data_IF_863712441939
#
_entry.id   IF_863712441939
#
_cell.length_a   1.000
_cell.length_b   1.000
_cell.length_c   1.000
_cell.angle_alpha   90.00
_cell.angle_beta   90.00
_cell.angle_gamma   90.00
#
_symmetry.space_group_name_H-M   'P 1'
#
loop_
_entity.id
_entity.type
_entity.pdbx_description
1 polymer ?
#
# COMPACT_ATOMS: atom_id res chain seq x y z
N UNK A 1 11.05 -2.43 -13.56
CA UNK A 1 11.82 -3.06 -12.43
C UNK A 1 11.60 -4.21 -11.84
N UNK A 2 10.20 -4.19 -12.20
CA UNK A 2 9.28 -5.91 -11.81
C UNK A 2 8.32 -5.72 -13.03
N UNK A 3 8.33 -6.79 -14.25
CA UNK A 3 7.35 -6.85 -14.89
C UNK A 3 7.02 -8.58 -14.75
N UNK A 4 5.75 -8.51 -14.60
CA UNK A 4 4.51 -10.09 -15.33
C UNK A 4 3.44 -9.33 -16.60
N UNK A 5 3.96 -10.67 -17.28
CA UNK A 5 3.46 -11.14 -18.10
C UNK A 5 2.42 -11.95 -18.39
N UNK A 6 1.20 -12.21 -18.31
CA UNK A 6 -0.15 -13.03 -18.49
C UNK A 6 0.16 -13.89 -17.47
N UNK A 7 0.31 -13.97 -16.46
CA UNK A 7 0.91 -14.38 -15.48
C UNK A 7 -0.15 -15.39 -14.46
N UNK A 8 -0.42 -17.06 -14.47
CA UNK A 8 -1.43 -17.48 -14.16
C UNK A 8 -1.23 -18.38 -13.43
N UNK A 9 -1.80 -18.62 -12.24
CA UNK A 9 -1.28 -20.19 -11.30
C UNK A 9 -2.83 -20.81 -10.98
N UNK A 10 -2.48 -21.67 -11.11
CA UNK A 10 -3.21 -22.76 -10.66
C UNK A 10 -3.23 -23.72 -9.62
N UNK A 11 -4.36 -24.27 -8.89
CA UNK A 11 -4.07 -25.38 -7.89
C UNK A 11 -5.15 -26.39 -7.66
N UNK A 12 -4.83 -27.29 -8.18
CA UNK A 12 -5.70 -28.29 -8.12
C UNK A 12 -7.28 -28.22 -8.61
N UNK A 13 -7.49 -27.41 -9.57
CA UNK A 13 -8.48 -26.88 -10.14
C UNK A 13 -9.07 -25.88 -9.48
N UNK A 14 -8.35 -25.08 -8.64
CA UNK A 14 -8.46 -23.73 -8.34
C UNK A 14 -7.68 -22.51 -9.20
N UNK A 15 -8.16 -21.55 -10.18
CA UNK A 15 -7.45 -20.79 -10.71
C UNK A 15 -7.06 -19.37 -9.51
N UNK A 16 -6.04 -19.54 -8.67
CA UNK A 16 -5.52 -18.53 -8.01
C UNK A 16 -5.15 -17.31 -8.45
N UNK A 17 -4.23 -16.92 -9.94
CA UNK A 17 -4.10 -15.87 -10.62
C UNK A 17 -4.60 -16.25 -11.70
N UNK A 18 -5.20 -15.27 -12.65
CA UNK A 18 -5.64 -15.44 -14.15
C UNK A 18 -5.27 -14.05 -14.75
N UNK A 19 -3.74 -14.59 -14.97
CA UNK A 19 -3.37 -13.47 -16.38
C UNK A 19 -3.09 -11.94 -16.01
N UNK A 20 -2.48 -12.12 -14.88
CA UNK A 20 -1.48 -10.74 -14.24
C UNK A 20 -0.98 -10.38 -15.13
N UNK A 21 -1.03 -9.11 -15.76
CA UNK A 21 0.01 -7.98 -16.04
C UNK A 21 0.25 -6.51 -15.57
N UNK A 22 1.77 -6.64 -14.78
CA UNK A 22 2.03 -6.00 -14.02
C UNK A 22 3.28 -5.08 -13.87
N UNK A 23 3.40 -3.98 -14.32
CA UNK A 23 5.18 -3.37 -14.50
C UNK A 23 4.95 -2.05 -13.58
N UNK A 24 6.15 -2.38 -12.60
CA UNK A 24 6.48 -1.46 -11.46
C UNK A 24 8.25 -1.11 -11.71
N UNK A 25 7.94 0.13 -12.22
CA UNK A 25 9.34 1.47 -11.82
C UNK A 25 10.23 1.17 -11.11
N UNK A 26 11.66 1.35 -11.66
CA UNK A 26 12.40 1.70 -10.12
C UNK A 26 12.41 2.97 -9.79
N UNK A 27 12.98 2.59 -8.23
CA UNK A 27 12.40 3.71 -7.39
C UNK A 27 11.16 3.93 -6.79
N UNK A 28 10.10 3.28 -7.38
CA UNK A 28 8.48 3.57 -6.57
C UNK A 28 8.38 2.61 -5.48
N UNK A 29 7.29 3.05 -4.69
CA UNK A 29 6.53 2.51 -4.04
C UNK A 29 5.50 1.86 -4.79
N UNK A 30 4.93 0.69 -4.72
CA UNK A 30 3.66 0.30 -5.39
C UNK A 30 2.91 -0.18 -4.82
N UNK A 31 1.58 0.08 -4.54
CA UNK A 31 0.90 -1.06 -3.65
C UNK A 31 0.40 -2.13 -4.08
N UNK A 32 -0.31 -3.45 -4.10
CA UNK A 32 -1.03 -4.22 -4.39
C UNK A 32 -1.98 -4.08 -3.17
N UNK A 33 -3.65 -3.97 -3.79
CA UNK A 33 -4.51 -4.02 -2.44
C UNK A 33 -5.38 -4.99 -3.11
N UNK A 34 -6.20 -5.57 -2.21
CA UNK A 34 -7.33 -6.79 -3.01
C UNK A 34 -7.43 -7.62 -1.70
N UNK A 35 -9.15 -7.92 -1.40
CA UNK A 35 -9.49 -8.85 -0.27
C UNK A 35 -8.83 -9.78 -0.29
N UNK A 36 -8.98 -10.68 1.47
CA UNK A 36 -8.88 -11.82 1.65
C UNK A 36 -9.09 -12.89 0.40
N UNK A 37 -8.29 -13.64 0.21
CA UNK A 37 -8.67 -14.75 -1.07
C UNK A 37 -8.16 -13.92 -2.51
N UNK A 38 -8.19 -12.74 -2.83
CA UNK A 38 -7.96 -11.87 -3.97
C UNK A 38 -6.69 -12.55 -4.99
N UNK A 39 -5.68 -13.60 -4.05
CA UNK A 39 -4.51 -13.80 -4.93
C UNK A 39 -3.50 -13.26 -4.73
N UNK A 40 -3.42 -12.51 -3.69
CA UNK A 40 -2.31 -11.37 -3.23
C UNK A 40 -0.89 -12.44 -2.75
N UNK A 41 -0.94 -13.43 -1.71
CA UNK A 41 0.14 -14.39 -1.21
C UNK A 41 0.28 -15.42 -2.22
N UNK A 42 0.10 -15.40 -3.10
CA UNK A 42 0.07 -16.60 -4.26
C UNK A 42 1.03 -15.47 -5.77
N UNK A 43 0.71 -14.38 -5.66
CA UNK A 43 1.84 -13.60 -5.90
C UNK A 43 3.18 -13.54 -5.55
N UNK A 44 2.75 -12.88 -4.50
CA UNK A 44 4.59 -12.98 -3.82
C UNK A 44 4.78 -14.60 -3.91
N UNK A 45 4.13 -15.43 -3.82
CA UNK A 45 4.90 -16.85 -3.61
C UNK A 45 5.62 -16.72 -5.27
N UNK A 46 4.64 -16.54 -6.28
CA UNK A 46 5.13 -16.72 -7.46
C UNK A 46 6.30 -15.68 -8.51
N UNK A 47 6.64 -14.33 -7.77
CA UNK A 47 7.66 -13.22 -7.62
C UNK A 47 9.06 -13.57 -6.85
N UNK A 48 8.61 -14.30 -5.73
CA UNK A 48 9.74 -14.90 -4.94
C UNK A 48 10.70 -16.32 -5.62
N UNK A 49 9.33 -16.78 -6.53
CA UNK A 49 9.94 -18.38 -7.01
C UNK A 49 9.69 -19.27 -5.94
N UNK A 50 9.12 -19.22 -4.96
CA UNK A 50 8.14 -20.23 -4.04
C UNK A 50 7.49 -21.06 -4.91
N UNK A 51 6.60 -20.42 -5.59
CA UNK A 51 5.50 -21.09 -6.18
C UNK A 51 6.22 -21.11 -8.19
N UNK A 52 6.21 -22.19 -8.37
CA UNK A 52 6.25 -21.82 -10.01
C UNK A 52 5.37 -21.30 -10.79
N UNK A 53 4.87 -20.79 -11.58
CA UNK A 53 3.48 -20.27 -12.24
C UNK A 53 3.21 -21.16 -12.78
N UNK A 54 1.99 -21.66 -13.68
CA UNK A 54 1.57 -22.30 -14.60
C UNK A 54 1.66 -22.16 -15.88
N UNK A 55 1.27 -20.28 -16.19
CA UNK A 55 1.76 -19.85 -17.22
C UNK A 55 1.92 -18.75 -17.19
N UNK A 56 2.59 -17.39 -18.46
CA UNK A 56 3.25 -16.22 -18.47
C UNK A 56 4.47 -16.30 -17.61
N UNK A 57 4.95 -14.79 -17.18
CA UNK A 57 6.39 -14.32 -17.02
C UNK A 57 6.64 -13.74 -16.10
N UNK A 58 7.41 -13.94 -15.37
CA UNK A 58 8.37 -12.83 -14.26
C UNK A 58 9.90 -12.53 -14.27
N UNK A 59 10.00 -11.26 -14.85
CA UNK A 59 10.80 -9.97 -14.92
C UNK A 59 11.16 -9.73 -13.94
N UNK A 60 12.66 -9.65 -13.23
CA UNK A 60 13.04 -8.85 -12.28
C UNK A 60 13.89 -8.80 -12.62
N UNK A 61 14.42 -7.05 -12.31
CA UNK A 61 15.38 -6.32 -13.13
C UNK A 61 15.98 -6.80 -14.24
N UNK A 62 15.20 -6.82 -15.19
CA UNK A 62 15.43 -6.89 -16.49
C UNK A 62 15.68 -8.54 -17.24
N UNK A 63 15.67 -9.95 -15.93
CA UNK A 63 16.05 -11.09 -15.90
C UNK A 63 14.59 -11.96 -15.91
N UNK A 64 14.55 -12.56 -17.03
CA UNK A 64 13.11 -13.87 -16.58
C UNK A 64 13.85 -14.79 -15.87
N UNK A 65 13.24 -14.57 -14.49
CA UNK A 65 13.29 -15.40 -13.21
C UNK A 65 12.29 -16.84 -13.56
N UNK A 66 10.94 -16.89 -13.99
CA UNK A 66 10.35 -17.62 -14.16
C UNK A 66 10.52 -19.35 -14.01
N UNK A 67 11.81 -19.78 -14.59
CA UNK A 67 12.08 -20.98 -14.60
C UNK A 67 13.26 -21.29 -13.52
N UNK A 68 13.72 -20.20 -12.45
CA UNK A 68 14.82 -20.77 -12.43
C UNK A 68 15.12 -21.44 -11.38
N UNK A 69 15.79 -22.18 -11.03
CA UNK A 69 15.79 -23.24 -10.12
C UNK A 69 17.45 -23.40 -9.30
N UNK A 70 17.55 -24.06 -8.07
CA UNK A 70 19.15 -24.53 -7.44
C UNK A 70 19.56 -23.02 -7.16
N UNK A 71 20.82 -23.07 -7.84
CA UNK A 71 21.74 -22.05 -7.45
C UNK A 71 21.50 -20.56 -8.51
N UNK A 72 20.80 -20.30 -9.17
CA UNK A 72 20.13 -19.45 -10.40
C UNK A 72 19.12 -18.88 -9.44
N UNK A 73 17.98 -19.36 -8.99
CA UNK A 73 16.80 -18.89 -8.08
C UNK A 73 17.80 -18.18 -6.78
N UNK A 74 18.73 -18.98 -6.07
CA UNK A 74 18.85 -18.42 -4.95
C UNK A 74 19.75 -17.23 -5.04
N UNK A 75 20.39 -16.90 -6.11
CA UNK A 75 20.99 -15.91 -6.66
C UNK A 75 20.02 -14.63 -6.64
N UNK A 76 18.66 -14.76 -7.51
CA UNK A 76 17.75 -14.18 -8.05
C UNK A 76 17.56 -13.54 -6.73
N UNK A 77 16.72 -14.41 -5.59
CA UNK A 77 16.38 -14.15 -4.39
C UNK A 77 16.58 -13.35 -3.33
N UNK A 78 18.27 -13.57 -3.77
CA UNK A 78 19.18 -12.34 -2.75
C UNK A 78 19.14 -10.69 -3.47
N UNK A 79 18.25 -10.73 -4.16
CA UNK A 79 18.02 -8.94 -5.38
C UNK A 79 16.49 -8.53 -4.66
N UNK A 80 16.35 -9.23 -3.93
CA UNK A 80 14.62 -9.22 -3.05
C UNK A 80 15.00 -9.28 -1.75
N UNK A 81 14.45 -8.40 -0.95
CA UNK A 81 14.25 -8.10 0.26
C UNK A 81 13.07 -8.39 0.55
N UNK A 82 12.42 -9.70 1.74
CA UNK A 82 10.91 -9.69 2.07
C UNK A 82 11.07 -9.69 3.53
N UNK A 83 9.69 -8.59 3.95
CA UNK A 83 9.14 -8.42 5.52
C UNK A 83 8.00 -8.70 5.48
N UNK A 84 7.95 -9.39 6.40
CA UNK A 84 6.40 -10.47 6.80
C UNK A 84 5.82 -9.86 7.66
N UNK A 85 4.44 -10.08 7.57
CA UNK A 85 3.63 -9.79 8.49
C UNK A 85 3.86 -9.45 9.89
N UNK A 86 4.58 -10.67 10.43
CA UNK A 86 4.82 -11.24 11.82
C UNK A 86 6.51 -11.14 12.25
N UNK A 87 7.35 -10.44 11.48
CA UNK A 87 8.38 -9.91 11.05
C UNK A 87 9.23 -11.79 10.92
N UNK A 88 9.12 -12.77 11.43
CA UNK A 88 9.08 -14.45 10.69
C UNK A 88 10.83 -14.00 11.63
N UNK A 89 10.81 -13.56 12.69
CA UNK A 89 12.29 -13.50 14.31
C UNK A 89 12.60 -15.08 13.78
N UNK A 90 13.87 -15.16 14.13
CA UNK A 90 15.11 -16.67 14.58
C UNK A 90 14.30 -16.42 16.59
N UNK A 91 13.44 -17.16 17.02
CA UNK A 91 13.73 -16.85 18.19
C UNK A 91 14.88 -17.12 19.21
N UNK A 92 15.86 -18.00 18.88
CA UNK A 92 17.10 -18.64 19.26
C UNK A 92 18.23 -17.39 18.68
N UNK A 93 18.10 -16.21 18.24
CA UNK A 93 18.91 -15.04 17.62
C UNK A 93 18.45 -14.10 18.51
N UNK A 94 19.66 -13.20 18.52
CA UNK A 94 19.59 -12.10 18.86
C UNK A 94 18.78 -11.02 17.41
N UNK A 95 18.56 -10.01 17.74
CA UNK A 95 18.44 -9.37 16.19
C UNK A 95 19.39 -9.00 15.81
N UNK A 96 20.77 -8.64 16.19
CA UNK A 96 21.64 -8.82 15.15
C UNK A 96 22.04 -9.75 14.56
N UNK A 97 22.19 -11.07 15.18
CA UNK A 97 22.29 -12.42 14.77
C UNK A 97 20.93 -12.72 13.71
N UNK A 98 19.80 -11.87 13.62
CA UNK A 98 18.82 -12.47 12.96
C UNK A 98 19.05 -11.64 11.96
N UNK A 99 19.46 -10.66 11.64
CA UNK A 99 19.94 -9.27 10.39
C UNK A 99 21.14 -10.00 9.91
N UNK A 100 21.99 -9.99 10.43
CA UNK A 100 23.21 -11.17 9.75
C UNK A 100 22.96 -12.35 9.00
N UNK A 101 22.17 -13.16 9.58
CA UNK A 101 21.95 -14.48 8.69
C UNK A 101 21.84 -14.64 7.71
N UNK A 102 20.88 -13.62 7.02
CA UNK A 102 20.99 -13.78 5.05
C UNK A 102 22.34 -13.95 4.36
N UNK A 103 23.28 -12.92 5.39
CA UNK A 103 24.73 -12.91 4.63
C UNK A 103 25.23 -14.48 4.93
N UNK A 104 25.37 -14.64 6.83
CA UNK A 104 26.06 -16.01 6.98
C UNK A 104 25.64 -16.88 5.80
N UNK A 105 24.33 -17.10 5.49
CA UNK A 105 23.82 -17.84 4.69
C UNK A 105 24.38 -17.93 3.22
N UNK A 106 24.09 -16.64 2.53
CA UNK A 106 25.09 -16.13 1.33
C UNK A 106 26.55 -16.34 1.36
N UNK A 107 26.94 -17.07 2.59
CA UNK A 107 28.83 -17.31 2.64
C UNK A 107 29.60 -16.23 2.95
N UNK A 108 28.97 -15.44 3.33
CA UNK A 108 29.96 -13.82 3.95
C UNK A 108 30.31 -14.32 5.25
N UNK A 109 31.79 -13.93 5.28
CA UNK A 109 32.81 -14.53 6.47
C UNK A 109 31.46 -13.79 7.76
N UNK A 110 31.40 -14.37 9.10
CA UNK A 110 30.61 -14.02 10.14
C UNK A 110 30.75 -12.23 10.90
N UNK A 111 32.18 -12.26 10.78
CA UNK A 111 32.74 -10.97 10.83
C UNK A 111 32.27 -9.69 10.55
N UNK A 112 32.38 -9.87 9.14
CA UNK A 112 32.01 -8.84 8.15
C UNK A 112 30.01 -8.96 8.54
N UNK A 113 29.63 -10.19 8.17
CA UNK A 113 28.33 -10.24 8.25
C UNK A 113 27.39 -9.53 9.68
N UNK A 114 28.46 -9.51 10.63
CA UNK A 114 27.96 -9.04 12.07
C UNK A 114 28.24 -7.71 11.61
N UNK A 115 29.36 -6.78 11.39
CA UNK A 115 29.48 -5.75 10.73
C UNK A 115 28.58 -4.51 10.16
N UNK A 116 28.10 -5.68 8.98
CA UNK A 116 26.75 -5.11 7.94
C UNK A 116 25.55 -4.88 8.74
N UNK A 117 25.60 -6.14 9.90
CA UNK A 117 24.00 -6.31 10.99
C UNK A 117 24.06 -5.24 11.61
N UNK A 118 25.35 -4.34 12.22
CA UNK A 118 25.37 -3.12 12.81
C UNK A 118 24.78 -1.81 12.35
N UNK A 119 25.27 -1.37 11.19
CA UNK A 119 25.08 -0.74 10.44
C UNK A 119 23.89 -0.71 10.14
N UNK A 120 23.27 -2.06 9.60
CA UNK A 120 21.34 -2.28 9.86
C UNK A 120 20.95 -1.92 10.74
N UNK A 121 21.29 -1.45 11.65
CA UNK A 121 20.69 -1.58 13.24
C UNK A 121 20.57 -0.12 13.44
N UNK A 122 21.79 0.50 13.15
CA UNK A 122 21.72 2.24 13.22
C UNK A 122 20.59 2.74 12.18
N UNK A 123 20.35 1.65 11.10
CA UNK A 123 19.95 1.93 9.96
C UNK A 123 18.41 1.92 10.47
N UNK A 124 17.84 1.02 10.97
CA UNK A 124 16.79 1.29 11.08
C UNK A 124 16.21 1.59 12.74
N UNK A 125 17.09 2.39 13.71
CA UNK A 125 16.79 3.37 14.82
C UNK A 125 16.81 2.30 15.69
N UNK A 126 17.55 0.99 15.97
CA UNK A 126 17.26 -0.29 17.08
C UNK A 126 18.69 0.02 17.60
N UNK A 127 19.45 1.18 17.99
CA UNK A 127 20.50 1.20 18.74
C UNK A 127 20.74 0.67 20.00
N UNK A 128 21.50 -0.11 20.87
CA UNK A 128 21.82 -0.43 22.13
C UNK A 128 20.25 -1.92 21.98
N UNK A 129 19.80 -2.14 20.90
CA UNK A 129 18.93 -3.35 21.27
C UNK A 129 19.40 -4.90 20.27
N UNK A 130 20.69 -4.75 19.99
CA UNK A 130 21.47 -5.35 19.08
C UNK A 130 21.69 -7.05 19.99
N UNK A 131 21.88 -7.35 21.35
CA UNK A 131 21.78 -8.44 22.05
C UNK A 131 20.40 -8.87 21.93
N UNK A 132 18.83 -7.73 22.07
CA UNK A 132 17.68 -8.25 22.68
C UNK A 132 17.54 -9.84 21.52
N UNK A 133 17.07 -10.52 22.31
CA UNK A 133 16.00 -11.63 21.67
C UNK A 133 14.89 -10.98 21.14
N UNK A 134 13.94 -12.27 20.35
CA UNK A 134 12.58 -11.44 19.79
C UNK A 134 11.69 -11.03 21.11
N UNK A 135 11.17 -12.06 21.74
CA UNK A 135 10.76 -11.70 23.08
C UNK A 135 10.56 -10.87 23.82
N UNK A 136 12.26 -10.04 23.70
CA UNK A 136 12.60 -8.65 24.44
C UNK A 136 12.08 -7.66 23.84
N UNK A 137 11.84 -7.91 22.24
CA UNK A 137 11.40 -6.54 21.24
C UNK A 137 9.93 -6.32 21.66
N UNK A 138 9.59 -4.87 20.96
CA UNK A 138 8.18 -4.50 21.26
C UNK A 138 7.86 -5.08 19.42
N UNK A 139 6.44 -5.10 19.03
CA UNK A 139 5.95 -5.42 17.50
C UNK A 139 6.70 -4.62 16.68
N UNK A 140 7.15 -3.33 16.53
CA UNK A 140 7.13 -2.46 15.81
C UNK A 140 9.20 -2.78 15.90
N UNK A 141 9.61 -2.71 17.09
CA UNK A 141 11.24 -3.24 16.81
C UNK A 141 11.03 -4.34 16.30
N UNK A 142 10.52 -5.20 16.69
CA UNK A 142 10.54 -6.99 15.69
C UNK A 142 10.56 -6.37 14.18
N UNK A 143 9.63 -5.70 13.81
CA UNK A 143 8.93 -5.00 12.37
C UNK A 143 10.58 -4.92 11.89
N UNK A 144 11.08 -3.84 12.52
CA UNK A 144 12.42 -3.27 12.53
C UNK A 144 13.50 -3.86 12.16
N UNK A 145 14.03 -4.90 13.09
CA UNK A 145 15.08 -6.24 12.79
C UNK A 145 14.50 -6.86 11.54
N UNK A 146 12.99 -7.20 11.03
CA UNK A 146 12.19 -7.70 10.08
C UNK A 146 13.03 -6.94 8.75
N UNK A 147 12.64 -5.83 9.01
CA UNK A 147 12.98 -4.77 7.77
C UNK A 147 14.58 -4.75 7.48
N UNK A 148 15.46 -4.48 8.60
CA UNK A 148 16.97 -4.34 8.84
C UNK A 148 17.54 -6.13 8.15
N UNK A 149 16.63 -7.34 8.47
CA UNK A 149 17.41 -8.48 7.81
C UNK A 149 16.55 -8.57 6.76
N UNK A 150 16.14 -8.06 5.80
CA UNK A 150 15.45 -8.24 4.38
C UNK A 150 16.37 -7.27 3.53
N UNK A 151 16.98 -5.82 4.29
CA UNK A 151 18.38 -5.30 3.58
C UNK A 151 19.59 -5.48 3.76
N UNK A 152 19.76 -6.47 4.57
CA UNK A 152 20.97 -7.84 4.60
C UNK A 152 21.80 -7.66 3.34
N UNK A 153 21.00 -8.24 2.37
CA UNK A 153 22.07 -8.81 0.91
C UNK A 153 22.30 -7.52 -0.01
N UNK A 154 21.45 -6.11 0.04
CA UNK A 154 21.61 -5.22 -0.58
C UNK A 154 20.70 -5.11 -1.65
N UNK A 155 19.21 -5.40 -1.67
CA UNK A 155 18.24 -5.67 -2.46
C UNK A 155 18.31 -4.95 -3.41
N UNK A 156 17.78 -4.88 -4.60
CA UNK A 156 16.95 -3.69 -5.27
C UNK A 156 15.71 -3.63 -5.14
N UNK A 157 15.19 -4.95 -4.31
CA UNK A 157 13.20 -4.73 -4.52
C UNK A 157 13.42 -5.31 -3.14
N UNK A 158 12.15 -4.61 -2.01
CA UNK A 158 11.81 -5.21 -0.66
C UNK A 158 10.53 -5.18 -1.27
N UNK A 159 9.98 -6.31 -1.22
CA UNK A 159 8.62 -7.08 -1.16
C UNK A 159 8.17 -6.97 0.71
N UNK A 160 7.06 -6.15 0.48
CA UNK A 160 6.39 -6.32 2.03
C UNK A 160 5.04 -6.72 2.04
N UNK A 161 4.75 -7.99 2.86
CA UNK A 161 3.65 -8.90 2.98
C UNK A 161 3.10 -8.43 3.88
N UNK A 162 1.94 -7.07 4.20
CA UNK A 162 1.22 -6.84 5.60
C UNK A 162 2.37 -6.20 6.50
N UNK A 163 2.75 -5.40 6.25
CA UNK A 163 3.92 -5.14 7.11
C UNK A 163 3.60 -4.50 8.84
N UNK A 164 2.21 -3.86 8.47
CA UNK A 164 2.04 -3.15 9.27
C UNK A 164 0.43 -3.44 10.34
N UNK A 165 0.28 -4.48 9.47
CA UNK A 165 -1.06 -5.42 10.02
C UNK A 165 -1.17 -5.88 11.78
N UNK A 166 0.34 -5.78 12.27
CA UNK A 166 -0.15 -6.27 14.00
C UNK A 166 0.49 -5.10 14.58
N UNK A 167 -0.02 -3.95 14.18
CA UNK A 167 1.06 -2.75 14.89
C UNK A 167 -0.06 -2.17 15.19
N UNK A 168 0.05 -1.26 16.02
CA UNK A 168 -1.17 -0.15 16.43
C UNK A 168 -0.74 1.85 15.21
N UNK A 169 -1.44 1.95 15.28
CA UNK A 169 -1.74 3.29 14.45
C UNK A 169 -0.23 4.21 14.28
N UNK A 170 0.30 4.52 15.79
CA UNK A 170 1.41 5.33 16.26
C UNK A 170 2.77 4.18 15.16
N UNK A 171 2.80 3.16 15.52
CA UNK A 171 3.78 2.69 15.28
C UNK A 171 3.71 1.93 13.71
N UNK A 172 2.61 1.46 13.35
CA UNK A 172 2.58 1.71 11.66
C UNK A 172 2.98 2.89 10.99
N UNK A 173 2.84 4.05 11.34
CA UNK A 173 3.02 5.28 10.50
C UNK A 173 4.65 5.42 10.43
N UNK A 174 5.54 4.88 11.78
CA UNK A 174 6.84 5.17 11.93
C UNK A 174 7.15 4.11 11.05
N UNK A 175 6.37 2.76 10.82
CA UNK A 175 7.35 1.82 9.86
C UNK A 175 6.95 2.20 8.27
N UNK A 176 5.86 2.98 8.01
CA UNK A 176 5.71 3.43 6.79
C UNK A 176 6.76 4.46 6.57
N UNK A 177 6.64 5.51 7.54
CA UNK A 177 7.53 6.42 7.32
C UNK A 177 9.26 5.50 6.88
N UNK A 178 9.79 4.87 7.98
CA UNK A 178 10.91 4.12 7.66
C UNK A 178 10.76 3.81 6.12
N UNK A 179 9.83 2.53 5.84
CA UNK A 179 9.95 1.83 4.55
C UNK A 179 10.38 2.81 3.40
N UNK A 180 9.72 3.99 3.66
CA UNK A 180 9.93 5.81 2.75
C UNK A 180 11.20 6.40 3.22
N UNK A 181 12.08 6.83 4.38
CA UNK A 181 13.19 7.19 3.79
C UNK A 181 13.89 5.65 3.49
N UNK A 182 13.86 4.55 3.34
CA UNK A 182 14.77 3.51 2.92
C UNK A 182 14.62 3.61 1.54
N UNK A 183 13.10 4.07 0.96
CA UNK A 183 13.50 3.80 -0.87
C UNK A 183 14.19 5.09 -1.12
N UNK A 184 13.82 6.25 -0.58
CA UNK A 184 14.88 7.83 -1.13
C UNK A 184 16.43 7.17 -1.17
N UNK A 185 16.83 6.71 0.07
CA UNK A 185 17.82 6.94 0.68
C UNK A 185 18.87 5.82 -0.15
N UNK A 186 18.36 4.95 -0.19
CA UNK A 186 18.50 3.32 -1.01
C UNK A 186 18.49 3.00 -2.31
N UNK A 187 17.30 3.73 -2.51
CA UNK A 187 17.04 3.76 -4.52
C UNK A 187 16.63 2.61 -4.60
N UNK A 188 15.89 2.03 -3.81
CA UNK A 188 15.13 0.63 -3.68
C UNK A 188 14.04 1.05 -4.21
N UNK A 189 13.38 -0.17 -4.74
CA UNK A 189 11.86 -0.37 -5.48
C UNK A 189 11.24 -1.21 -3.86
N UNK A 190 10.16 -0.14 -3.90
CA UNK A 190 8.96 -1.44 -2.65
C UNK A 190 7.85 -1.60 -3.48
N UNK A 191 7.61 -3.33 -3.28
CA UNK A 191 6.25 -3.88 -3.52
C UNK A 191 5.57 -3.64 -1.95
N UNK A 192 4.56 -3.68 -1.67
CA UNK A 192 3.88 -3.42 -0.10
C UNK A 192 2.53 -4.01 -1.08
N UNK A 193 2.02 -5.48 0.06
CA UNK A 193 0.61 -5.98 -0.42
C UNK A 193 -0.07 -5.48 0.91
N UNK A 194 -1.36 -5.33 0.60
CA UNK A 194 -1.78 -4.61 1.86
C UNK A 194 -3.27 -4.64 2.16
N UNK A 195 -4.40 -4.86 2.68
CA UNK A 195 -5.95 -4.37 2.19
C UNK A 195 -6.03 -3.48 3.61
N UNK A 196 -5.39 -2.76 3.76
CA UNK A 196 -5.55 -1.28 4.47
C UNK A 196 -4.80 -0.08 3.30
N UNK A 197 -6.28 0.55 2.98
CA UNK A 197 -5.96 1.82 2.18
C UNK A 197 -5.60 3.04 2.44
N UNK A 198 -5.80 3.39 3.72
CA UNK A 198 -4.14 4.08 4.61
C UNK A 198 -3.08 3.98 4.48
N UNK A 199 -2.05 2.33 4.14
CA UNK A 199 -1.21 2.30 4.10
C UNK A 199 -0.53 3.10 2.45
N UNK A 200 -1.60 2.76 2.05
CA UNK A 200 -1.62 3.01 0.39
C UNK A 200 -1.08 4.31 0.02
N UNK A 201 -2.64 4.87 0.80
CA UNK A 201 -2.56 6.62 0.64
C UNK A 201 -1.22 7.64 1.36
N UNK A 202 -0.89 6.74 2.27
CA UNK A 202 0.59 7.53 3.13
C UNK A 202 1.35 6.97 2.46
N UNK A 203 1.81 6.27 1.31
CA UNK A 203 3.54 6.13 1.07
C UNK A 203 3.27 5.67 0.00
N UNK A 204 2.05 4.79 -0.99
CA UNK A 204 2.71 4.28 -2.37
C UNK A 204 2.75 5.24 -3.37
N UNK A 205 3.31 5.19 -4.62
CA UNK A 205 3.11 6.09 -5.85
C UNK A 205 2.13 5.35 -6.80
N UNK A 206 2.03 4.17 -6.57
CA UNK A 206 1.21 3.36 -7.57
C UNK A 206 0.13 2.65 -7.14
N UNK A 207 -0.55 2.16 -7.24
CA UNK A 207 -1.28 1.28 -7.31
C UNK A 207 -2.30 0.01 -7.61
N UNK A 208 -2.07 -1.07 -7.88
CA UNK A 208 -2.61 -1.92 -8.37
C UNK A 208 -4.02 -2.71 -7.83
N UNK A 209 -5.20 -2.45 -8.09
CA UNK A 209 -6.37 -3.31 -7.57
C UNK A 209 -6.93 -4.62 -7.97
N UNK A 210 -6.15 -5.80 -6.92
CA UNK A 210 -6.28 -7.32 -7.20
C UNK A 210 -7.62 -7.57 -7.04
N UNK A 211 -8.27 -8.73 -7.79
CA UNK A 211 -9.76 -8.85 -7.28
C UNK A 211 -9.67 -10.31 -8.05
N UNK A 212 -10.05 -11.47 -7.59
CA UNK A 212 -10.78 -12.64 -8.33
C UNK A 212 -9.08 -13.35 -9.04
N UNK A 213 -8.40 -12.70 -8.45
CA UNK A 213 -6.77 -13.79 -9.06
C UNK A 213 -6.68 -12.32 -10.10
N UNK A 214 -7.43 -11.42 -10.70
CA UNK A 214 -7.19 -10.79 -11.93
C UNK A 214 -6.55 -8.81 -11.10
N UNK A 215 -5.78 -8.14 -12.43
CA UNK A 215 -5.74 -7.09 -11.81
C UNK A 215 -6.74 -6.59 -12.60
N UNK A 216 -8.15 -5.62 -11.32
CA UNK A 216 -8.90 -4.71 -11.90
C UNK A 216 -8.89 -3.63 -12.64
N UNK A 217 -7.24 -2.64 -12.23
CA UNK A 217 -7.02 -1.33 -12.32
C UNK A 217 -6.04 -1.83 -11.51
N UNK A 218 -4.79 -0.71 -12.27
CA UNK A 218 -3.46 -0.48 -12.46
C UNK A 218 -3.16 1.20 -12.64
N UNK A 219 -2.78 1.96 -11.57
CA UNK A 219 -2.59 3.88 -11.72
C UNK A 219 -1.82 4.26 -11.12
N UNK A 220 -0.65 4.88 -11.49
CA UNK A 220 -0.60 6.14 -10.82
C UNK A 220 -1.65 7.00 -9.83
N UNK A 221 -1.26 7.05 -7.89
CA UNK A 221 -2.21 6.95 -6.91
C UNK A 221 -2.62 8.33 -7.34
N UNK A 222 -1.78 9.80 -8.18
CA UNK A 222 -2.44 10.80 -8.96
C UNK A 222 -3.46 10.19 -9.76
N UNK A 223 -3.29 9.83 -10.74
CA UNK A 223 -4.47 9.56 -11.54
C UNK A 223 -6.10 8.92 -10.97
N UNK A 224 -5.62 7.56 -9.90
CA UNK A 224 -6.90 7.22 -9.46
C UNK A 224 -7.47 8.12 -8.64
N UNK A 225 -6.94 8.91 -7.87
CA UNK A 225 -7.66 10.09 -7.27
C UNK A 225 -8.00 11.52 -8.26
N UNK A 226 -7.60 11.84 -9.35
CA UNK A 226 -8.16 12.27 -10.41
C UNK A 226 -9.38 11.96 -11.00
N UNK A 227 -9.92 11.09 -10.44
CA UNK A 227 -11.06 10.32 -11.03
C UNK A 227 -11.42 9.90 -9.73
N UNK A 228 -12.44 10.99 -9.47
CA UNK A 228 -13.44 10.83 -8.07
C UNK A 228 -14.93 9.71 -8.45
N UNK A 229 -14.52 9.35 -9.57
CA UNK A 229 -16.28 8.70 -9.45
C UNK A 229 -15.53 6.84 -9.25
N UNK A 230 -14.50 6.54 -9.57
CA UNK A 230 -13.40 5.62 -9.31
C UNK A 230 -13.98 4.77 -8.24
N UNK A 231 -14.23 3.82 -7.81
CA UNK A 231 -14.59 2.59 -6.58
C UNK A 231 -13.16 2.95 -5.97
N UNK A 232 -11.67 2.59 -6.50
CA UNK A 232 -10.87 2.72 -5.79
C UNK A 232 -10.63 3.92 -5.14
N UNK A 233 -10.91 5.00 -6.06
CA UNK A 233 -10.95 7.12 -5.14
C UNK A 233 -11.53 7.05 -4.20
N UNK A 234 -12.63 6.01 -4.51
CA UNK A 234 -13.76 6.19 -2.78
C UNK A 234 -13.21 5.30 -1.82
N UNK A 235 -12.51 4.30 -2.15
CA UNK A 235 -11.81 3.19 -1.13
C UNK A 235 -10.31 4.32 -0.11
N UNK A 236 -9.81 4.91 -1.36
CA UNK A 236 -8.60 5.71 -0.43
C UNK A 236 -9.03 7.07 0.18
N UNK A 237 -10.44 7.15 -0.29
CA UNK A 237 -10.54 8.37 0.70
C UNK A 237 -12.18 8.28 1.32
N UNK A 238 -12.34 7.62 2.08
CA UNK A 238 -13.47 6.74 2.73
C UNK A 238 -13.78 8.28 3.64
N UNK A 239 -15.61 8.24 3.38
CA UNK A 239 -16.11 9.03 4.46
C UNK A 239 -16.60 8.68 5.60
N UNK A 240 -16.20 9.30 7.03
CA UNK A 240 -16.78 8.98 8.27
C UNK A 240 -18.13 8.36 8.31
N UNK A 241 -18.70 7.42 9.10
CA UNK A 241 -19.94 6.85 8.74
C UNK A 241 -20.61 8.13 9.26
N UNK A 242 -21.82 8.06 8.86
CA UNK A 242 -23.42 9.16 9.22
C UNK A 242 -23.40 8.84 10.50
N UNK A 243 -23.82 9.68 11.67
CA UNK A 243 -24.64 9.03 12.83
C UNK A 243 -26.08 9.02 12.53
N UNK A 244 -26.59 7.73 12.85
CA UNK A 244 -27.79 7.15 12.69
C UNK A 244 -29.36 8.29 12.95
N UNK A 245 -29.71 8.70 11.83
CA UNK A 245 -30.85 9.64 11.78
C UNK A 245 -32.09 8.57 11.77
N UNK A 246 -33.20 9.39 12.58
CA UNK A 246 -34.13 8.38 12.98
C UNK A 246 -35.20 8.81 11.37
N UNK A 247 -35.97 8.33 10.77
CA UNK A 247 -36.74 7.84 9.73
C UNK A 247 -37.34 8.67 9.39
N UNK A 248 -37.81 9.79 10.56
CA UNK A 248 -38.53 10.76 10.08
C UNK A 248 -37.87 12.28 9.46
N UNK A 249 -36.33 12.02 9.57
CA UNK A 249 -35.50 13.00 9.19
C UNK A 249 -34.22 12.96 7.72
N UNK A 250 -35.51 12.28 6.65
CA UNK A 250 -35.35 11.93 5.15
C UNK A 250 -34.93 13.33 4.44
N UNK A 251 -34.16 13.96 4.94
CA UNK A 251 -33.79 14.85 4.30
C UNK A 251 -32.61 14.91 2.99
N UNK A 252 -32.47 14.97 2.27
CA UNK A 252 -31.57 14.71 0.75
C UNK A 252 -30.76 15.31 1.34
N UNK A 253 -29.61 14.52 1.08
CA UNK A 253 -27.84 15.16 1.35
C UNK A 253 -27.37 14.67 -0.06
N UNK A 254 -26.13 15.27 -0.46
CA UNK A 254 -25.40 14.79 -1.38
C UNK A 254 -24.09 14.52 -0.80
N UNK A 255 -23.52 13.85 -0.93
CA UNK A 255 -21.95 12.96 -1.65
C UNK A 255 -21.41 13.50 -2.51
N UNK A 256 -20.32 14.97 -1.98
CA UNK A 256 -19.34 14.99 -3.39
C UNK A 256 -17.99 14.32 -2.86
N UNK A 257 -17.58 14.49 -4.72
CA UNK A 257 -15.99 14.12 -4.02
C UNK A 257 -15.23 14.76 -5.03
N UNK A 258 -14.20 15.46 -4.82
CA UNK A 258 -13.00 16.83 -5.16
C UNK A 258 -11.86 16.32 -5.42
N UNK A 259 -11.26 16.54 -6.71
CA UNK A 259 -10.38 16.39 -6.81
C UNK A 259 -9.44 17.42 -7.69
N UNK A 260 -8.23 17.57 -6.92
CA UNK A 260 -7.43 19.29 -7.42
C UNK A 260 -8.38 20.68 -6.86
N UNK A 261 -9.51 20.64 -6.09
CA UNK A 261 -9.84 21.54 -5.68
C UNK A 261 -10.37 21.70 -4.29
N UNK A 262 -9.91 22.90 -3.31
CA UNK A 262 -9.97 22.91 -2.34
C UNK A 262 -11.65 22.98 -1.78
N UNK A 263 -11.73 22.78 -0.03
CA UNK A 263 -13.15 22.95 0.17
C UNK A 263 -13.82 23.99 0.20
N UNK A 264 -12.80 24.93 0.11
CA UNK A 264 -12.68 26.90 0.31
C UNK A 264 -13.56 26.82 -1.33
N UNK A 265 -12.98 26.44 -2.09
CA UNK A 265 -13.54 26.78 -3.70
C UNK A 265 -14.48 26.33 -3.77
N UNK A 266 -15.41 25.12 -2.98
CA UNK A 266 -16.40 24.31 -3.41
C UNK A 266 -17.53 25.12 -2.67
N UNK A 267 -17.47 26.09 -1.52
CA UNK A 267 -18.14 26.67 -0.96
C UNK A 267 -18.32 27.65 -1.33
N UNK A 268 -17.63 28.28 -1.69
CA UNK A 268 -17.19 29.81 -2.38
C UNK A 268 -18.37 29.51 -3.66
N UNK A 269 -18.03 28.48 -4.21
CA UNK A 269 -18.74 28.21 -5.55
C UNK A 269 -20.28 28.00 -5.67
N UNK A 270 -20.85 27.36 -4.30
CA UNK A 270 -22.37 27.27 -3.82
C UNK A 270 -22.54 28.45 -3.44
N UNK A 271 -21.96 29.15 -2.39
CA UNK A 271 -22.35 31.00 -2.14
C UNK A 271 -22.88 31.56 -3.40
N UNK A 272 -21.93 31.23 -4.05
CA UNK A 272 -22.23 32.52 -5.26
C UNK A 272 -23.29 32.16 -6.10
N UNK A 273 -23.70 30.47 -6.08
CA UNK A 273 -24.69 30.36 -6.77
C UNK A 273 -25.89 30.07 -6.48
N UNK A 274 -25.75 31.06 -5.02
CA UNK A 274 -27.03 31.16 -3.88
C UNK A 274 -27.64 29.98 -3.51
N UNK A 275 -27.40 28.83 -3.64
CA UNK A 275 -27.39 27.43 -2.92
C UNK A 275 -25.93 27.14 -2.04
N UNK A 276 -26.26 27.62 -0.76
CA UNK A 276 -24.91 27.90 0.41
C UNK A 276 -24.76 26.55 0.64
N UNK A 277 -24.28 25.66 1.00
CA UNK A 277 -23.89 24.77 1.88
C UNK A 277 -24.11 25.14 3.02
N UNK A 278 -24.99 24.63 4.17
CA UNK A 278 -25.75 24.94 5.26
C UNK A 278 -25.13 23.68 6.56
N UNK A 279 -25.19 22.94 5.44
CA UNK A 279 -24.73 21.21 6.74
C UNK A 279 -23.49 20.71 6.27
N UNK A 280 -22.68 20.51 6.71
CA UNK A 280 -21.89 19.21 6.71
C UNK A 280 -21.69 17.60 7.76
N UNK A 281 -21.94 16.73 7.18
CA UNK A 281 -22.59 15.39 7.87
C UNK A 281 -21.34 14.96 8.35
N UNK A 282 -20.64 14.83 7.26
CA UNK A 282 -19.31 14.19 7.48
C UNK A 282 -18.03 14.49 6.50
N UNK A 283 -16.94 15.00 6.44
CA UNK A 283 -15.77 15.23 5.45
C UNK A 283 -14.53 14.64 5.98
N UNK A 284 -13.78 13.63 4.71
CA UNK A 284 -12.42 13.61 4.38
C UNK A 284 -12.11 14.63 3.54
N UNK A 285 -10.89 15.07 4.19
CA UNK A 285 -10.05 16.65 3.13
C UNK A 285 -8.69 16.09 3.55
N UNK A 286 -7.49 16.20 2.63
CA UNK A 286 -6.64 15.47 2.39
C UNK A 286 -6.08 16.24 1.09
N UNK A 287 -4.59 16.08 1.57
CA UNK A 287 -3.55 16.54 0.24
C UNK A 287 -2.77 15.13 -0.12
N UNK A 288 -2.92 14.39 -0.53
CA UNK A 288 -2.25 13.04 -1.23
C UNK A 288 -1.55 13.11 -2.58
N UNK A 289 -0.45 12.74 -2.79
CA UNK A 289 -0.10 13.04 -4.13
C UNK A 289 0.18 14.00 -4.86
N UNK A 290 0.41 15.33 -4.13
CA UNK A 290 0.23 16.66 -4.00
C UNK A 290 -0.66 17.06 -4.66
N UNK A 291 -2.37 16.35 -4.43
CA UNK A 291 -3.47 17.29 -5.20
C UNK A 291 -4.41 17.44 -3.77
N UNK A 292 -4.70 18.59 -3.75
CA UNK A 292 -6.01 18.54 -2.95
C UNK A 292 -7.50 17.42 -2.94
N UNK A 293 -7.39 16.26 -2.36
CA UNK A 293 -8.73 15.17 -2.45
C UNK A 293 -10.02 15.92 -1.39
N UNK A 294 -10.93 14.99 -1.35
CA UNK A 294 -11.67 14.67 -0.26
C UNK A 294 -12.56 14.48 -0.74
N UNK A 295 -13.80 14.05 0.44
CA UNK A 295 -15.26 13.44 0.14
C UNK A 295 -15.99 14.16 1.50
N UNK A 296 -17.05 14.93 0.92
CA UNK A 296 -17.99 15.25 1.68
C UNK A 296 -19.47 15.03 1.79
N UNK A 297 -20.43 14.76 2.53
CA UNK A 297 -21.72 14.73 2.82
C UNK A 297 -22.60 15.75 3.50
N UNK A 298 -23.30 16.67 2.36
CA UNK A 298 -23.70 18.00 2.33
C UNK A 298 -24.88 18.06 1.94
N UNK A 299 -25.48 19.25 2.82
CA UNK A 299 -27.11 19.91 2.48
C UNK A 299 -26.64 21.60 2.12
N UNK A 300 -27.84 21.95 1.51
CA UNK A 300 -28.21 23.14 1.38
C UNK A 300 -29.68 23.64 2.00
N UNK A 301 -30.26 24.11 2.26
CA UNK A 301 -31.27 24.84 2.91
C UNK A 301 -32.61 23.97 2.97
N UNK A 302 -32.89 23.22 1.82
CA UNK A 302 -33.92 22.40 2.19
C UNK A 302 -33.55 21.32 0.74
N UNK A 303 -34.42 20.24 0.39
CA UNK A 303 -34.05 19.32 -0.55
C UNK A 303 -34.12 20.18 -1.77
N UNK A 304 -35.43 21.41 -2.28
CA UNK A 304 -34.74 21.24 -3.35
C UNK A 304 -33.48 22.37 -3.64
N UNK A 305 -33.30 23.43 -2.91
CA UNK A 305 -31.51 24.02 -2.89
C UNK A 305 -30.91 22.94 -2.88
N UNK A 306 -30.79 21.85 -2.15
CA UNK A 306 -29.89 20.72 -1.89
C UNK A 306 -29.59 20.07 -3.84
N UNK A 307 -30.58 19.66 -4.61
CA UNK A 307 -30.49 19.36 -5.57
C UNK A 307 -30.00 20.00 -6.73
N UNK A 308 -30.54 21.77 -6.50
CA UNK A 308 -30.15 22.61 -7.20
C UNK A 308 -28.24 22.78 -7.20
N UNK A 309 -27.96 22.47 -5.85
CA UNK A 309 -26.40 22.91 -5.55
C UNK A 309 -25.63 21.49 -6.14
N UNK A 310 -26.51 20.55 -6.50
CA UNK A 310 -26.13 19.06 -6.85
C UNK A 310 -25.63 19.58 -8.09
N UNK A 311 -26.35 19.98 -8.81
CA UNK A 311 -26.35 20.79 -10.40
C UNK A 311 -25.27 21.44 -10.36
N UNK A 312 -25.28 22.40 -9.72
CA UNK A 312 -24.26 23.44 -9.96
C UNK A 312 -22.92 23.01 -9.64
N UNK A 313 -22.52 22.00 -9.08
CA UNK A 313 -21.47 21.48 -8.64
C UNK A 313 -21.01 20.57 -9.86
N UNK A 314 -21.70 20.03 -10.42
CA UNK A 314 -21.54 19.29 -11.70
C UNK A 314 -21.18 19.57 -12.63
N UNK A 315 -21.58 20.90 -12.92
CA UNK A 315 -21.21 21.56 -14.30
C UNK A 315 -20.13 22.45 -13.85
N UNK A 316 -19.19 22.21 -12.88
CA UNK A 316 -17.87 22.54 -12.14
C UNK A 316 -16.67 21.71 -11.97
N UNK A 317 -17.16 20.51 -12.95
CA UNK A 317 -16.86 19.26 -12.82
C UNK A 317 -16.46 18.68 -11.53
N UNK A 318 -17.45 18.69 -10.06
CA UNK A 318 -17.32 18.39 -8.88
C UNK A 318 -18.37 17.07 -9.01
N UNK A 319 -17.83 15.48 -8.83
CA UNK A 319 -18.66 14.14 -9.05
C UNK A 319 -19.39 14.54 -7.22
N UNK A 320 -20.90 14.58 -8.24
CA UNK A 320 -22.27 14.42 -6.85
C UNK A 320 -22.95 13.18 -6.92
N UNK A 321 -23.45 12.40 -6.05
CA UNK A 321 -24.19 11.68 -5.96
C UNK A 321 -25.17 12.23 -4.85
N UNK A 322 -26.45 11.68 -4.79
CA UNK A 322 -27.28 11.77 -3.63
C UNK A 322 -27.16 10.92 -2.82
N UNK A 323 -26.91 10.95 -1.41
CA UNK A 323 -26.64 10.31 -0.35
C UNK A 323 -27.64 9.31 -0.08
N UNK A 324 -27.78 7.76 -0.08
CA UNK A 324 -28.78 7.13 0.11
C UNK A 324 -28.85 6.82 1.88
#
# INVERSE_FOLDING_TARGET
MITLKGLRKEFAGTTALDGIDLHVESGLIHGIVGRSGAGKSTLIRCLTGLETPTSGTVVINGEDVTAYTGARLRKARRSIGMVFQHAELLDSKTALENIAHPLVIAGVKKKQAMQRARELITLVGLEGREDNHPAQLSGGQRQRVGIARALATEPKILLCDEPTSALDSTTTAQILALIKQLRDDLGITVLIITHEMSVVREICDSVTLLAEGRNQHTASLREVLSDPASTLARELIPLPSAPIRDAEDATVMLEISIAGLSAAEVFDAAQRAGTPIVEVEAATLERIAGLDVGRMRIRSTDAQATRALGRTLTERGIHVEEAA
#
